data_IF_599337891819
#
_entry.id   IF_599337891819
#
_cell.length_a   1.000
_cell.length_b   1.000
_cell.length_c   1.000
_cell.angle_alpha   90.00
_cell.angle_beta   90.00
_cell.angle_gamma   90.00
#
_symmetry.space_group_name_H-M   'P 1'
#
loop_
_entity.id
_entity.type
_entity.pdbx_description
1 polymer ?
#
# COMPACT_ATOMS: atom_id res chain seq x y z
N UNK A 1 -3.61 -3.29 -13.85
CA UNK A 1 -2.34 -4.13 -13.04
C UNK A 1 -3.19 -4.17 -11.55
N UNK A 2 -2.89 -4.82 -10.77
CA UNK A 2 -2.75 -4.82 -9.11
C UNK A 2 -1.22 -4.36 -8.20
N UNK A 3 -1.64 -3.33 -7.77
CA UNK A 3 -0.13 -2.35 -7.15
C UNK A 3 -0.41 -2.72 -5.46
N UNK A 4 0.26 -2.96 -4.78
CA UNK A 4 0.04 -3.00 -3.26
C UNK A 4 1.46 -2.07 -2.94
N UNK A 5 0.92 -1.04 -1.79
CA UNK A 5 1.99 -0.15 -1.26
C UNK A 5 2.07 -0.07 0.14
N UNK A 6 2.99 -0.43 0.66
CA UNK A 6 3.26 -0.40 2.09
C UNK A 6 3.14 1.25 2.54
N UNK A 7 1.97 1.27 2.71
CA UNK A 7 1.04 2.29 3.29
C UNK A 7 1.30 3.57 4.90
N UNK A 8 2.01 2.96 5.41
CA UNK A 8 2.36 3.67 6.65
C UNK A 8 2.70 5.16 6.76
N UNK A 9 3.67 5.60 5.66
CA UNK A 9 3.80 6.89 5.72
C UNK A 9 2.84 7.58 5.10
N UNK A 10 1.76 6.74 4.21
CA UNK A 10 0.74 7.39 3.43
C UNK A 10 0.11 7.98 4.60
N UNK A 11 -0.94 7.13 5.52
CA UNK A 11 -1.65 7.20 6.55
C UNK A 11 -0.96 7.80 7.86
N UNK A 12 0.47 7.93 8.12
CA UNK A 12 0.76 8.75 9.74
C UNK A 12 1.55 9.87 9.42
N UNK A 13 2.39 9.78 8.00
CA UNK A 13 3.34 10.80 7.51
C UNK A 13 2.65 12.32 7.76
N UNK A 14 2.87 13.36 8.47
CA UNK A 14 2.13 14.38 7.93
C UNK A 14 3.07 15.22 6.71
N UNK A 15 3.98 15.57 6.95
CA UNK A 15 4.79 15.72 6.29
C UNK A 15 6.18 15.05 5.43
N UNK A 16 6.55 15.96 4.38
CA UNK A 16 7.96 15.07 3.52
C UNK A 16 7.22 13.75 2.79
N UNK A 17 7.98 12.65 3.49
CA UNK A 17 7.47 11.70 2.97
C UNK A 17 5.99 11.37 2.87
N UNK A 18 4.95 12.04 3.87
CA UNK A 18 3.82 11.62 3.73
C UNK A 18 3.42 12.19 2.52
N UNK A 19 3.76 13.35 2.13
CA UNK A 19 3.34 14.19 1.45
C UNK A 19 3.29 13.22 -0.46
N UNK A 20 5.04 13.05 -0.38
CA UNK A 20 4.99 12.57 -1.27
C UNK A 20 4.52 10.83 -1.31
N UNK A 21 4.26 10.33 -0.50
CA UNK A 21 3.37 9.01 -0.43
C UNK A 21 1.91 9.25 -1.01
N UNK A 22 1.32 10.26 -0.41
CA UNK A 22 0.14 10.22 -1.15
C UNK A 22 0.17 11.07 -2.33
N UNK A 23 0.71 12.32 -2.58
CA UNK A 23 1.15 12.21 -4.33
C UNK A 23 1.41 11.34 -5.15
N UNK A 24 2.58 10.25 -5.20
CA UNK A 24 2.60 9.16 -6.25
C UNK A 24 1.40 8.49 -5.78
N UNK A 25 0.83 8.09 -5.01
CA UNK A 25 -0.70 7.39 -5.36
C UNK A 25 -1.53 8.03 -6.41
N UNK A 26 -2.23 9.56 -5.75
CA UNK A 26 -2.32 10.56 -5.85
C UNK A 26 -2.58 10.78 -8.13
N UNK A 27 -1.38 11.10 -7.99
CA UNK A 27 -0.94 10.92 -9.60
C UNK A 27 -1.10 9.28 -10.02
N UNK A 28 -0.49 8.54 -9.89
CA UNK A 28 -0.88 7.15 -10.27
C UNK A 28 -2.08 6.77 -10.75
N UNK A 29 -3.06 6.93 -9.70
CA UNK A 29 -4.55 6.79 -9.57
C UNK A 29 -5.00 7.45 -10.36
N UNK A 30 -4.94 8.79 -10.70
CA UNK A 30 -5.43 9.80 -12.07
C UNK A 30 -4.97 9.05 -13.48
N UNK A 31 -3.50 8.69 -13.91
CA UNK A 31 -3.04 8.95 -14.76
C UNK A 31 -3.02 7.71 -15.63
N UNK A 32 -2.81 6.62 -14.33
CA UNK A 32 -3.58 4.70 -15.12
C UNK A 32 -4.07 4.35 -14.11
N UNK A 33 -5.85 4.79 -14.26
CA UNK A 33 -6.70 4.43 -14.42
C UNK A 33 -7.32 2.88 -14.44
N UNK A 34 -6.82 2.08 -14.96
CA UNK A 34 -7.03 0.84 -15.35
C UNK A 34 -6.15 0.00 -14.01
N UNK A 35 -5.52 0.71 -13.30
CA UNK A 35 -4.60 -0.47 -12.25
C UNK A 35 -5.57 0.10 -11.14
N UNK A 36 -5.23 -0.91 -10.04
CA UNK A 36 -5.95 -0.87 -8.83
C UNK A 36 -4.69 -1.06 -7.82
N UNK A 37 -4.50 0.21 -6.91
CA UNK A 37 -3.92 0.67 -5.93
C UNK A 37 -4.21 0.21 -4.40
N UNK A 38 -3.91 -0.79 -3.60
CA UNK A 38 -4.13 -1.28 -2.74
C UNK A 38 -3.03 -0.85 -1.77
N UNK A 39 -3.87 0.39 -1.12
CA UNK A 39 -2.83 0.67 0.64
C UNK A 39 -2.76 -0.18 1.33
N UNK A 40 -1.92 -0.95 1.98
CA UNK A 40 -2.15 -1.88 2.94
C UNK A 40 -1.45 -1.09 4.07
N UNK A 41 -2.05 -1.05 5.41
CA UNK A 41 -1.74 -0.80 6.68
C UNK A 41 -2.47 -1.21 7.36
N UNK A 42 -2.41 -1.52 8.87
CA UNK A 42 -3.07 -1.46 10.16
C UNK A 42 -4.22 -0.64 10.39
N UNK A 43 -4.06 0.37 9.96
CA UNK A 43 -5.27 1.52 10.69
C UNK A 43 -5.09 2.71 9.54
N UNK A 44 -5.86 2.93 8.72
CA UNK A 44 -6.27 4.38 8.16
C UNK A 44 -6.62 5.57 8.63
N UNK A 45 -6.00 6.62 8.23
CA UNK A 45 -6.45 7.96 8.88
C UNK A 45 -7.25 9.00 7.72
N UNK A 46 -7.76 9.95 8.33
CA UNK A 46 -8.37 11.03 7.90
C UNK A 46 -7.42 11.13 6.86
N UNK A 47 -6.09 11.32 6.50
CA UNK A 47 -4.95 11.96 6.02
C UNK A 47 -5.13 11.18 4.40
N UNK A 48 -5.34 12.12 3.56
CA UNK A 48 -5.13 11.32 1.59
C UNK A 48 -6.93 10.28 1.55
N UNK A 49 -8.00 11.04 2.52
CA UNK A 49 -9.55 10.38 2.50
C UNK A 49 -9.87 10.34 0.96
N UNK A 50 -9.36 11.32 0.44
CA UNK A 50 -10.18 11.91 -0.85
C UNK A 50 -8.72 11.65 -1.67
N UNK A 51 -8.08 10.38 -1.89
CA UNK A 51 -7.41 9.72 -2.45
C UNK A 51 -8.26 8.19 -2.59
N UNK A 52 -8.14 8.13 -1.37
CA UNK A 52 -9.20 6.63 -1.32
C UNK A 52 -10.42 6.50 -1.61
N UNK A 53 -11.22 7.67 -1.94
CA UNK A 53 -12.58 7.75 -2.67
C UNK A 53 -12.65 7.54 -4.00
N UNK A 54 -11.24 7.21 -4.64
CA UNK A 54 -11.08 6.86 -5.62
C UNK A 54 -11.05 5.69 -6.42
N UNK A 55 -11.66 5.24 -7.36
CA UNK A 55 -12.36 4.10 -7.34
C UNK A 55 -12.01 2.92 -7.47
N UNK A 56 -10.01 3.67 -7.79
CA UNK A 56 -9.41 2.50 -8.38
C UNK A 56 -8.20 2.37 -6.90
N UNK A 57 -8.77 3.08 -5.72
CA UNK A 57 -7.50 2.84 -4.87
C UNK A 57 -8.29 2.48 -3.67
N UNK A 58 -7.64 1.11 -2.76
CA UNK A 58 -8.75 0.55 -2.23
C UNK A 58 -7.64 -0.02 -0.92
N UNK A 59 -8.10 0.75 0.44
CA UNK A 59 -7.48 0.38 1.64
C UNK A 59 -7.44 -0.91 2.40
N UNK A 60 -6.78 -2.10 2.48
CA UNK A 60 -6.21 -3.14 3.16
C UNK A 60 -5.99 -3.10 4.22
N UNK A 61 -6.32 -3.64 4.93
CA UNK A 61 -5.93 -4.13 6.79
C UNK A 61 -5.25 -5.19 6.49
N UNK A 62 -4.06 -5.00 7.03
CA UNK A 62 -2.73 -5.40 7.66
C UNK A 62 -3.22 -6.83 8.63
N UNK A 63 -2.57 -7.99 8.41
CA UNK A 63 -2.75 -8.40 9.59
C UNK A 63 -2.27 -8.22 10.83
N UNK A 64 -2.93 -8.60 11.87
CA UNK A 64 -2.38 -7.80 12.95
C UNK A 64 -1.25 -8.97 13.98
N UNK A 65 -0.45 -7.90 14.96
CA UNK A 65 0.39 -9.02 15.79
C UNK A 65 1.56 -8.29 15.65
N UNK A 66 2.98 -8.49 16.57
CA UNK A 66 4.19 -8.15 16.45
C UNK A 66 4.93 -8.05 15.22
N UNK A 67 5.56 -7.41 14.68
CA UNK A 67 6.32 -7.19 13.44
C UNK A 67 5.54 -8.12 12.26
N UNK A 68 4.13 -7.61 11.60
CA UNK A 68 3.04 -8.24 10.98
C UNK A 68 3.67 -7.55 9.79
N UNK A 69 4.03 -6.14 9.65
CA UNK A 69 4.23 -5.35 8.47
C UNK A 69 5.85 -5.85 8.18
N UNK A 70 6.79 -6.43 9.08
CA UNK A 70 8.03 -7.48 8.09
C UNK A 70 7.21 -8.84 7.73
N UNK A 71 6.71 -9.12 8.60
CA UNK A 71 6.16 -11.29 8.34
C UNK A 71 5.01 -11.51 7.22
N UNK A 72 4.30 -10.60 7.47
CA UNK A 72 2.63 -10.89 7.43
C UNK A 72 2.48 -9.65 5.81
N UNK A 73 2.89 -8.42 5.57
CA UNK A 73 2.38 -7.54 5.01
C UNK A 73 2.57 -7.90 3.51
N UNK A 74 4.23 -8.47 3.12
CA UNK A 74 4.38 -9.33 1.66
C UNK A 74 3.23 -10.02 1.39
N UNK A 75 2.66 -11.52 2.21
CA UNK A 75 1.64 -12.69 2.43
C UNK A 75 0.31 -11.91 2.12
N UNK A 76 -0.26 -10.48 2.80
CA UNK A 76 -1.07 -10.01 2.75
C UNK A 76 -1.18 -9.21 1.35
N UNK A 77 -0.39 -8.97 0.61
CA UNK A 77 -0.18 -8.57 -0.86
C UNK A 77 -0.45 -9.24 -1.27
N UNK A 78 0.40 -10.61 -1.65
CA UNK A 78 -0.03 -11.58 -2.52
C UNK A 78 -1.54 -12.24 -2.60
N UNK A 79 -1.67 -12.42 -1.29
CA UNK A 79 -3.16 -12.91 -1.17
C UNK A 79 -4.26 -12.09 -1.83
N UNK A 80 -4.12 -11.12 -1.39
CA UNK A 80 -4.88 -9.59 -2.76
C UNK A 80 -4.90 -9.71 -4.30
N UNK A 81 -3.90 -10.60 -4.29
CA UNK A 81 -3.66 -10.87 -5.70
C UNK A 81 -2.49 -9.67 -6.14
N UNK A 82 -1.96 -8.88 -5.59
CA UNK A 82 -0.98 -7.67 -6.29
C UNK A 82 0.22 -8.86 -7.40
N UNK A 83 0.40 -7.64 -8.37
CA UNK A 83 1.69 -8.26 -9.11
C UNK A 83 2.95 -7.40 -8.95
N UNK A 84 2.59 -6.26 -8.72
CA UNK A 84 3.32 -5.34 -7.83
C UNK A 84 3.16 -5.30 -6.14
N UNK A 85 5.13 -5.24 -5.82
CA UNK A 85 4.67 -4.66 -4.17
C UNK A 85 5.50 -3.46 -4.38
N UNK A 86 5.32 -2.59 -3.29
CA UNK A 86 6.15 -0.85 -3.30
C UNK A 86 6.18 -1.06 -2.20
N UNK A 87 7.23 -0.60 -1.38
CA UNK A 87 7.32 0.06 0.23
C UNK A 87 7.56 1.70 -0.03
N UNK A 88 6.18 2.43 -0.29
CA UNK A 88 5.98 3.56 0.78
C UNK A 88 7.09 4.56 1.30
N UNK A 89 6.78 3.27 2.33
CA UNK A 89 7.97 3.74 3.25
C UNK A 89 9.47 3.18 2.96
N UNK A 90 10.23 2.99 2.01
CA UNK A 90 11.54 2.85 1.58
C UNK A 90 11.60 1.25 1.94
N UNK A 91 10.78 0.33 2.49
CA UNK A 91 11.35 -0.94 3.47
C UNK A 91 10.42 -1.73 2.13
N UNK A 92 11.13 -2.74 2.24
CA UNK A 92 10.30 -4.26 2.04
C UNK A 92 9.80 -5.31 3.00
N UNK A 93 8.71 -5.98 3.46
CA UNK A 93 8.40 -6.86 4.17
C UNK A 93 9.36 -8.95 3.50
N UNK A 94 9.88 -8.99 4.94
CA UNK A 94 11.22 -10.02 5.08
C UNK A 94 10.61 -11.11 4.38
N UNK A 95 9.59 -11.53 4.72
CA UNK A 95 8.59 -12.69 4.30
C UNK A 95 7.17 -12.41 3.60
N UNK A 96 7.12 -13.33 2.42
CA UNK A 96 6.54 -13.75 1.28
C UNK A 96 6.18 -15.02 0.96
N UNK A 97 5.04 -15.35 0.93
CA UNK A 97 4.47 -16.62 0.16
C UNK A 97 4.70 -16.98 -1.49
N UNK A 98 3.72 -18.18 -1.72
CA UNK A 98 4.62 -18.63 -2.87
C UNK A 98 4.12 -18.33 -4.02
N UNK A 99 3.07 -17.13 -3.65
CA UNK A 99 2.36 -16.52 -5.05
C UNK A 99 3.34 -15.35 -5.78
N UNK A 100 3.60 -15.03 -7.19
CA UNK A 100 4.69 -14.41 -7.86
C UNK A 100 4.05 -13.16 -7.73
N UNK A 101 5.07 -12.37 -7.28
CA UNK A 101 4.76 -10.88 -7.15
C UNK A 101 6.26 -9.91 -7.00
N UNK A 102 6.22 -9.24 -8.22
CA UNK A 102 7.30 -7.82 -8.35
C UNK A 102 7.65 -7.27 -7.18
N UNK A 103 9.04 -6.64 -6.61
CA UNK A 103 9.21 -5.95 -5.43
C UNK A 103 10.04 -4.74 -6.12
#
# INVERSE_FOLDING_TARGET
>A
MKIAFDAKRFFHNTSGLGNYSRDLVRILSHYYPENEYLLLNKNSSERGKEILEKPNVRFVETSRGKFSRQFKMGKDAQKEGAEIFHGLSGELPLKWGKEPIKK
#
